data_IF_278430017888
#
_entry.id   IF_278430017888
#
_cell.length_a   1.000
_cell.length_b   1.000
_cell.length_c   1.000
_cell.angle_alpha   90.00
_cell.angle_beta   90.00
_cell.angle_gamma   90.00
#
_symmetry.space_group_name_H-M   'P 1'
#
loop_
_entity.id
_entity.type
_entity.pdbx_description
1 polymer ?
#
# COMPACT_ATOMS: atom_id res chain seq x y z
N UNK A 1 8.88 -14.43 7.34
CA UNK A 1 7.96 -15.24 8.65
C UNK A 1 6.87 -14.50 8.79
N UNK A 2 6.55 -13.49 8.62
CA UNK A 2 5.69 -12.03 8.94
C UNK A 2 4.31 -12.64 8.09
N UNK A 3 4.36 -13.00 7.00
CA UNK A 3 3.54 -13.71 6.53
C UNK A 3 2.89 -14.44 6.43
N UNK A 4 3.03 -15.12 7.60
CA UNK A 4 2.70 -16.48 7.96
C UNK A 4 1.15 -16.43 9.03
N UNK A 5 1.26 -15.05 9.34
CA UNK A 5 0.09 -14.32 10.21
C UNK A 5 -1.14 -14.05 9.24
N UNK A 6 -2.38 -14.41 8.55
CA UNK A 6 -2.84 -14.20 8.31
C UNK A 6 -3.63 -12.94 8.93
N UNK A 7 -3.99 -11.51 8.19
CA UNK A 7 -4.50 -10.38 9.07
C UNK A 7 -6.05 -10.13 9.52
N UNK A 8 -6.26 -11.82 9.37
CA UNK A 8 -7.20 -11.54 9.96
C UNK A 8 -7.35 -12.33 11.99
N UNK A 9 -6.26 -12.75 12.03
CA UNK A 9 -5.66 -13.26 13.18
C UNK A 9 -5.54 -12.33 14.23
N UNK A 10 -5.10 -10.84 13.28
CA UNK A 10 -4.32 -9.11 13.76
C UNK A 10 -5.51 -8.74 14.52
N UNK A 11 -6.67 -8.86 13.67
CA UNK A 11 -7.69 -8.79 14.36
C UNK A 11 -8.03 -8.01 15.51
N UNK A 12 -8.48 -9.16 16.43
CA UNK A 12 -8.46 -8.94 17.76
C UNK A 12 -7.83 -7.98 18.47
N UNK A 13 -6.27 -8.62 18.29
CA UNK A 13 -5.60 -7.36 19.48
C UNK A 13 -5.00 -6.51 18.57
N UNK A 14 -5.54 -6.20 17.60
CA UNK A 14 -5.11 -4.62 17.08
C UNK A 14 -6.70 -4.00 17.60
N UNK A 15 -7.91 -4.44 16.91
CA UNK A 15 -9.32 -3.65 17.85
C UNK A 15 -9.13 -3.58 19.17
N UNK A 16 -8.23 -4.30 20.21
CA UNK A 16 -8.03 -3.78 21.23
C UNK A 16 -7.30 -2.58 21.44
N UNK A 17 -5.73 -2.43 20.76
CA UNK A 17 -4.73 -1.45 20.64
C UNK A 17 -5.93 -0.17 20.48
N UNK A 18 -6.58 -0.12 19.45
CA UNK A 18 -7.10 1.14 19.03
C UNK A 18 -8.10 0.96 19.85
N UNK A 19 -9.11 0.24 20.46
CA UNK A 19 -9.81 0.78 21.49
C UNK A 19 -9.21 1.30 22.93
N UNK A 20 -7.90 1.02 23.38
CA UNK A 20 -7.24 1.55 24.33
C UNK A 20 -6.59 2.95 23.80
N UNK A 21 -6.43 3.05 22.85
CA UNK A 21 -5.69 4.48 22.17
C UNK A 21 -6.81 5.20 22.52
N UNK A 22 -7.89 5.52 22.51
CA UNK A 22 -9.72 5.89 22.15
C UNK A 22 -9.48 6.24 20.46
N UNK A 23 -8.79 5.58 19.52
CA UNK A 23 -9.04 6.45 18.02
C UNK A 23 -10.27 5.27 17.34
N UNK A 24 -10.95 4.55 18.21
CA UNK A 24 -12.34 4.31 17.49
C UNK A 24 -12.79 4.99 16.48
N UNK A 25 -13.91 5.14 15.61
CA UNK A 25 -14.76 5.91 14.73
C UNK A 25 -14.20 7.19 14.47
N UNK A 26 -12.40 6.83 13.79
CA UNK A 26 -11.88 7.13 13.38
C UNK A 26 -10.70 7.21 12.09
N UNK A 27 -10.63 7.18 11.06
CA UNK A 27 -9.25 7.19 10.11
C UNK A 27 -8.42 7.02 10.49
N UNK A 28 -7.97 7.19 11.42
CA UNK A 28 -6.82 7.57 11.95
C UNK A 28 -6.38 6.19 12.67
N UNK A 29 -7.60 5.76 12.85
CA UNK A 29 -7.34 4.22 13.47
C UNK A 29 -6.73 2.90 12.10
N UNK A 30 -7.12 3.24 10.99
CA UNK A 30 -6.74 2.63 9.83
C UNK A 30 -5.42 3.39 9.73
N UNK A 31 -4.99 4.70 9.62
CA UNK A 31 -3.62 4.79 9.01
C UNK A 31 -2.43 4.07 10.13
N UNK A 32 -2.59 3.68 11.33
CA UNK A 32 -2.11 2.63 12.24
C UNK A 32 -2.43 1.45 12.33
N UNK A 33 -3.70 0.74 11.79
CA UNK A 33 -3.17 -0.33 11.38
C UNK A 33 -2.99 -1.08 9.88
N UNK A 34 -3.46 -0.08 8.72
CA UNK A 34 -2.79 -0.71 7.85
C UNK A 34 -1.32 -0.80 7.21
N UNK A 35 -0.36 -0.15 8.20
CA UNK A 35 1.28 -0.20 8.15
C UNK A 35 1.66 -2.03 8.97
N UNK A 36 0.75 -2.13 9.63
CA UNK A 36 1.28 -3.58 9.86
C UNK A 36 0.90 -5.04 9.13
N UNK A 37 0.08 -4.56 8.22
CA UNK A 37 0.35 -5.60 6.97
C UNK A 37 1.01 -5.10 5.54
N UNK A 38 0.92 -3.51 5.59
CA UNK A 38 1.59 -2.86 4.50
C UNK A 38 3.06 -3.30 4.25
N UNK A 39 4.19 -2.96 5.66
CA UNK A 39 4.82 -2.54 5.84
C UNK A 39 5.80 -4.18 5.37
N UNK A 40 5.33 -5.03 6.09
CA UNK A 40 5.98 -6.51 5.82
C UNK A 40 6.05 -6.87 4.43
N UNK A 41 5.08 -6.45 3.18
CA UNK A 41 4.89 -6.44 1.79
C UNK A 41 5.59 -5.94 1.56
N UNK A 42 5.98 -4.29 1.76
CA UNK A 42 6.83 -3.09 0.93
C UNK A 42 8.01 -3.76 1.22
N UNK A 43 8.65 -4.41 2.56
CA UNK A 43 9.97 -4.43 2.85
C UNK A 43 10.48 -5.79 1.96
N UNK A 44 9.41 -6.45 2.00
CA UNK A 44 9.83 -8.01 1.35
C UNK A 44 10.12 -7.78 -0.37
N UNK A 45 9.17 -6.85 -0.92
CA UNK A 45 9.00 -6.28 -2.10
C UNK A 45 10.61 -5.42 -2.58
N UNK A 46 10.77 -4.83 -1.65
CA UNK A 46 11.70 -4.07 -1.40
C UNK A 46 13.09 -4.55 -1.41
N UNK A 47 13.66 -5.72 -0.59
CA UNK A 47 14.27 -6.54 -0.78
C UNK A 47 14.72 -7.56 -1.86
N UNK A 48 13.56 -7.51 -2.72
CA UNK A 48 13.43 -8.40 -3.66
C UNK A 48 14.61 -7.25 -4.54
N UNK A 49 14.04 -6.11 -4.97
CA UNK A 49 14.15 -5.09 -5.73
C UNK A 49 15.88 -4.93 -5.71
N UNK A 50 16.14 -4.57 -4.31
CA UNK A 50 17.56 -4.18 -3.93
C UNK A 50 18.32 -5.50 -4.22
N UNK A 51 17.99 -6.64 -4.21
CA UNK A 51 18.99 -7.92 -5.05
C UNK A 51 19.53 -8.07 -6.15
N UNK A 52 18.86 -7.00 -7.30
CA UNK A 52 18.81 -7.34 -8.44
C UNK A 52 19.47 -5.91 -8.88
N UNK A 53 19.72 -5.27 -7.48
CA UNK A 53 20.99 -4.05 -8.23
C UNK A 53 22.31 -4.41 -7.97
N UNK A 54 23.25 -3.91 -9.45
CA UNK A 54 24.61 -4.98 -9.09
C UNK A 54 25.36 -4.32 -8.15
N UNK A 55 25.98 -5.00 -7.01
CA UNK A 55 26.94 -4.51 -5.76
C UNK A 55 27.96 -3.41 -6.69
N UNK A 56 28.27 -3.34 -7.70
CA UNK A 56 29.34 -2.74 -8.24
C UNK A 56 28.86 -0.90 -7.88
N UNK A 57 27.73 -0.83 -8.09
CA UNK A 57 26.87 0.54 -7.86
C UNK A 57 27.05 0.73 -6.47
N UNK A 58 27.32 0.45 -5.59
CA UNK A 58 27.56 0.90 -3.76
C UNK A 58 28.56 0.34 -3.51
N UNK A 59 29.61 -0.16 -4.13
CA UNK A 59 30.85 -0.19 -4.25
C UNK A 59 31.59 1.24 -5.02
N UNK A 60 31.03 1.76 -5.86
CA UNK A 60 31.88 3.00 -6.87
C UNK A 60 31.01 3.67 -6.20
N UNK A 61 30.04 4.00 -5.51
CA UNK A 61 29.88 5.52 -4.57
C UNK A 61 30.46 5.15 -3.24
N UNK A 62 31.21 4.15 -2.58
CA UNK A 62 32.36 3.77 -1.33
C UNK A 62 33.77 4.59 -2.15
N UNK A 63 34.04 3.98 -3.17
CA UNK A 63 35.46 4.77 -3.72
C UNK A 63 35.44 6.04 -4.19
N UNK A 64 34.40 6.78 -4.54
CA UNK A 64 33.85 8.46 -4.38
C UNK A 64 33.51 9.26 -2.76
N UNK A 65 34.08 8.09 -2.01
CA UNK A 65 34.35 8.90 -0.46
C UNK A 65 32.72 8.90 -0.09
N UNK A 66 31.91 8.01 -0.38
CA UNK A 66 30.42 8.32 0.37
C UNK A 66 30.30 7.75 1.46
N UNK A 67 30.13 8.04 2.42
CA UNK A 67 29.60 7.21 4.07
C UNK A 67 28.17 6.76 3.59
N UNK A 68 28.02 5.72 4.23
CA UNK A 68 27.20 4.43 4.17
C UNK A 68 25.77 5.01 3.72
N UNK A 69 25.40 5.77 4.45
CA UNK A 69 23.99 6.67 4.70
C UNK A 69 24.14 8.24 3.68
N UNK A 70 25.60 7.99 2.51
CA UNK A 70 25.02 9.08 1.94
C UNK A 70 25.08 8.53 0.59
N UNK A 71 25.91 7.20 0.37
CA UNK A 71 25.49 6.17 -0.81
C UNK A 71 23.86 5.63 -0.66
N UNK A 72 23.37 5.30 0.01
CA UNK A 72 22.14 4.88 0.49
C UNK A 72 20.84 5.94 -0.15
N UNK A 73 21.24 7.53 0.29
CA UNK A 73 20.37 8.65 0.21
C UNK A 73 20.44 8.80 -1.45
N UNK A 74 21.72 9.13 -1.58
CA UNK A 74 21.69 9.88 -3.05
C UNK A 74 22.27 8.77 -4.52
N UNK A 75 22.33 7.72 -4.43
CA UNK A 75 22.80 6.82 -5.22
C UNK A 75 21.40 5.14 -5.08
N UNK A 76 21.54 4.40 -4.12
CA UNK A 76 20.76 3.47 -3.88
C UNK A 76 19.05 4.16 -4.16
N UNK A 77 18.72 4.95 -3.25
CA UNK A 77 17.36 5.47 -3.09
C UNK A 77 16.71 6.35 -4.77
N UNK A 78 17.16 6.88 -5.12
CA UNK A 78 16.93 7.16 -6.35
C UNK A 78 17.18 6.48 -7.35
N UNK A 79 17.60 5.19 -7.52
CA UNK A 79 18.11 3.91 -8.43
C UNK A 79 16.90 2.65 -8.22
N UNK A 80 16.32 3.27 -6.69
CA UNK A 80 15.24 2.24 -6.16
C UNK A 80 13.59 3.13 -6.63
N UNK A 81 13.44 4.15 -7.22
CA UNK A 81 12.42 4.53 -7.60
C UNK A 81 11.21 3.71 -8.07
N UNK A 82 11.74 3.02 -9.04
CA UNK A 82 10.73 2.13 -9.68
C UNK A 82 10.13 0.58 -9.00
N UNK A 83 11.09 0.38 -7.32
CA UNK A 83 10.89 -0.32 -6.92
C UNK A 83 9.53 0.26 -5.82
N UNK A 84 10.19 1.72 -5.58
CA UNK A 84 9.25 2.35 -4.00
C UNK A 84 8.27 2.43 -5.04
N UNK A 85 7.54 2.75 -6.07
CA UNK A 85 6.64 3.01 -6.84
C UNK A 85 5.92 1.57 -7.14
N UNK A 86 6.40 0.82 -7.24
CA UNK A 86 5.56 -0.78 -7.21
C UNK A 86 5.31 -1.04 -5.67
N UNK A 87 5.80 -0.66 -4.75
CA UNK A 87 5.39 -0.86 -3.66
C UNK A 87 4.39 -0.23 -3.19
N UNK A 88 4.23 1.44 -3.58
CA UNK A 88 3.43 2.04 -3.62
C UNK A 88 1.62 1.77 -4.11
N UNK A 89 1.96 1.06 -5.20
CA UNK A 89 0.74 0.41 -5.80
C UNK A 89 0.53 -0.55 -4.68
N UNK A 90 1.28 -1.54 -4.29
CA UNK A 90 0.71 -2.55 -3.79
C UNK A 90 0.07 -2.59 -2.52
N UNK A 91 0.80 -1.34 -1.57
CA UNK A 91 0.28 -0.96 -0.60
C UNK A 91 -1.22 -0.07 -0.65
N UNK A 92 -1.45 0.66 -1.67
CA UNK A 92 -2.65 1.33 -2.08
C UNK A 92 -3.72 0.20 -2.45
N UNK A 93 -3.02 -0.94 -2.86
CA UNK A 93 -4.40 -2.20 -3.50
C UNK A 93 -4.70 -2.52 -2.35
N UNK A 94 -4.00 -3.09 -1.33
CA UNK A 94 -4.33 -4.06 -0.21
C UNK A 94 -5.00 -2.80 0.31
N UNK A 95 -4.89 -1.76 0.76
CA UNK A 95 -5.49 -0.90 1.68
C UNK A 95 -7.01 -0.89 1.08
N UNK A 96 -7.11 -0.57 -0.30
CA UNK A 96 -8.20 -0.54 -1.27
C UNK A 96 -9.30 -1.48 -1.27
N UNK A 97 -8.54 -3.02 -1.09
CA UNK A 97 -9.68 -4.10 -0.93
C UNK A 97 -10.27 -4.37 0.76
N UNK A 98 -8.94 -3.42 1.65
CA UNK A 98 -9.68 -3.59 2.72
C UNK A 98 -10.80 -3.63 3.62
N UNK A 99 -11.60 -4.31 4.36
CA UNK A 99 -13.18 -3.83 4.33
C UNK A 99 -13.05 -4.26 5.92
N UNK A 100 -12.73 -5.36 6.68
CA UNK A 100 -12.87 -5.74 7.76
C UNK A 100 -12.33 -4.46 8.81
N UNK A 101 -11.39 -4.26 9.08
CA UNK A 101 -10.88 -3.04 9.88
C UNK A 101 -11.81 -1.86 9.32
N UNK A 102 -11.71 -1.46 8.18
CA UNK A 102 -12.33 -0.27 8.13
C UNK A 102 -14.01 -0.17 8.21
N UNK A 103 -14.68 -0.91 8.24
CA UNK A 103 -16.17 -1.35 8.75
C UNK A 103 -16.24 -0.93 10.40
N UNK A 104 -15.30 -1.79 10.93
CA UNK A 104 -15.14 -1.49 12.61
C UNK A 104 -14.66 -0.38 13.08
N UNK A 105 -13.46 -0.02 12.46
CA UNK A 105 -12.61 1.58 13.29
C UNK A 105 -12.96 2.72 12.26
N UNK A 106 -14.12 2.49 11.38
CA UNK A 106 -14.24 4.04 10.84
C UNK A 106 -15.46 3.79 10.60
N UNK A 107 -16.37 3.31 11.38
CA UNK A 107 -18.21 3.30 11.47
C UNK A 107 -18.56 4.79 11.14
N UNK A 108 -18.55 5.83 11.74
CA UNK A 108 -19.11 7.22 11.45
C UNK A 108 -19.40 7.51 10.17
N UNK A 109 -20.64 8.33 9.57
CA UNK A 109 -21.14 8.37 8.12
C UNK A 109 -19.89 9.47 7.42
N UNK A 110 -19.20 10.15 8.74
CA UNK A 110 -18.37 11.60 7.62
C UNK A 110 -16.71 10.91 7.89
N UNK A 111 -16.79 9.43 8.37
CA UNK A 111 -15.53 8.90 8.71
C UNK A 111 -15.31 7.42 7.42
N UNK A 112 -16.07 6.90 6.94
CA UNK A 112 -16.43 5.91 5.93
C UNK A 112 -15.70 5.85 5.05
N UNK A 113 -14.73 4.97 4.70
CA UNK A 113 -13.79 4.94 3.51
C UNK A 113 -15.29 4.31 2.51
N UNK A 114 -14.55 4.51 1.14
CA UNK A 114 -15.62 3.91 0.22
C UNK A 114 -15.67 2.49 0.19
N UNK A 115 -14.57 1.82 0.30
CA UNK A 115 -15.52 0.68 0.47
C UNK A 115 -16.25 -0.33 1.25
N UNK A 116 -16.23 0.40 2.14
CA UNK A 116 -17.54 0.43 3.33
C UNK A 116 -18.58 1.67 3.27
N UNK A 117 -18.59 2.91 2.37
CA UNK A 117 -19.92 3.34 2.14
C UNK A 117 -20.59 3.29 1.42
N UNK A 118 -20.09 2.73 0.14
CA UNK A 118 -20.51 1.90 -0.98
C UNK A 118 -21.78 0.93 -0.68
N UNK A 119 -21.38 -0.03 -0.32
CA UNK A 119 -22.46 -0.89 0.51
C UNK A 119 -23.04 -0.96 1.48
N UNK A 120 -23.02 0.40 2.39
CA UNK A 120 -23.75 0.22 3.60
C UNK A 120 -24.91 1.61 3.11
N UNK A 121 -24.40 2.16 2.30
CA UNK A 121 -25.23 3.16 2.07
C UNK A 121 -26.43 3.07 0.50
N UNK A 122 -25.35 2.16 -0.25
CA UNK A 122 -26.29 2.02 -1.30
C UNK A 122 -27.43 0.67 -1.56
N UNK A 123 -26.76 -0.37 -1.05
CA UNK A 123 -27.16 -1.34 -0.26
C UNK A 123 -28.65 -1.61 0.63
N UNK A 124 -29.47 -1.77 1.19
CA UNK A 124 -30.51 -1.56 1.68
C UNK A 124 -31.88 -2.78 1.70
N UNK A 125 -31.50 -3.77 2.72
CA UNK A 125 -31.90 -4.91 2.22
C UNK A 125 -32.03 -5.53 0.99
N UNK A 126 -33.04 -6.28 0.49
CA UNK A 126 -33.45 -6.28 -0.83
C UNK A 126 -33.11 -5.30 -2.04
N UNK A 127 -33.10 -4.13 -1.89
CA UNK A 127 -32.68 -3.01 -2.42
C UNK A 127 -31.19 -2.57 -2.99
N UNK A 128 -31.18 -2.69 -4.12
CA UNK A 128 -29.68 -2.79 -4.99
C UNK A 128 -29.47 -1.33 -5.57
N UNK A 129 -29.03 -0.33 -5.25
CA UNK A 129 -29.15 1.02 -6.42
C UNK A 129 -27.92 1.01 -7.17
N UNK A 130 -28.00 0.37 -7.92
CA UNK A 130 -27.06 -0.85 -8.77
C UNK A 130 -26.55 0.67 -10.02
N UNK A 131 -27.38 1.29 -10.40
CA UNK A 131 -26.82 2.59 -11.02
C UNK A 131 -25.79 3.29 -10.01
N UNK A 132 -26.18 3.74 -8.91
CA UNK A 132 -25.47 4.30 -8.32
C UNK A 132 -24.10 3.67 -7.60
N UNK A 133 -24.17 2.25 -7.32
CA UNK A 133 -23.12 1.28 -6.97
C UNK A 133 -22.37 1.39 -8.43
N UNK A 134 -22.43 0.99 -9.63
CA UNK A 134 -22.01 1.21 -10.70
C UNK A 134 -21.14 2.32 -10.97
N UNK A 135 -21.54 3.61 -10.89
CA UNK A 135 -21.10 5.12 -10.92
C UNK A 135 -19.95 4.97 -9.80
N UNK A 136 -20.39 5.08 -8.32
CA UNK A 136 -19.43 5.13 -7.47
C UNK A 136 -18.06 3.84 -7.95
N UNK A 137 -18.46 2.93 -8.13
CA UNK A 137 -17.37 1.92 -8.77
C UNK A 137 -16.18 2.72 -9.78
N UNK A 138 -16.91 2.88 -10.62
CA UNK A 138 -16.39 3.47 -11.54
C UNK A 138 -15.63 5.12 -11.23
N UNK A 139 -16.25 5.85 -10.23
CA UNK A 139 -15.38 6.96 -9.73
C UNK A 139 -14.43 6.55 -8.99
N UNK A 140 -14.13 5.72 -8.15
CA UNK A 140 -12.98 4.72 -7.71
C UNK A 140 -12.01 4.14 -8.39
N UNK A 141 -12.61 2.98 -9.49
CA UNK A 141 -11.98 2.17 -10.17
C UNK A 141 -10.92 2.67 -11.45
N UNK A 142 -11.88 4.19 -11.86
CA UNK A 142 -11.16 4.48 -12.88
C UNK A 142 -9.90 5.44 -12.63
N UNK A 143 -9.92 6.03 -11.79
CA UNK A 143 -8.42 6.72 -10.87
C UNK A 143 -7.57 6.22 -10.18
N UNK A 144 -7.97 4.73 -9.56
CA UNK A 144 -7.24 3.64 -9.78
C UNK A 144 -6.14 2.81 -10.77
N UNK A 145 -6.94 2.25 -11.71
CA UNK A 145 -6.36 2.48 -12.87
C UNK A 145 -5.56 3.03 -13.74
N UNK A 146 -6.23 4.51 -13.36
CA UNK A 146 -4.77 5.05 -14.19
C UNK A 146 -3.50 5.39 -13.22
N UNK A 147 -4.05 5.53 -12.18
CA UNK A 147 -2.60 5.67 -11.20
C UNK A 147 -1.60 4.34 -11.35
N UNK A 148 -2.06 3.06 -11.56
CA UNK A 148 -1.56 1.90 -11.44
C UNK A 148 -1.07 1.62 -13.27
N UNK A 149 -1.51 1.96 -14.00
CA UNK A 149 -1.28 2.76 -15.67
C UNK A 149 -0.20 3.21 -15.90
N UNK A 150 0.10 4.64 -14.85
CA UNK A 150 0.91 5.06 -14.77
C UNK A 150 2.47 4.77 -14.25
N UNK A 151 2.33 4.22 -13.22
CA UNK A 151 3.51 3.82 -12.55
C UNK A 151 3.83 2.25 -12.99
N UNK A 152 2.99 1.44 -13.43
CA UNK A 152 3.51 -0.07 -14.00
C UNK A 152 4.79 0.54 -15.39
N UNK A 153 4.44 1.34 -16.20
CA UNK A 153 4.74 1.62 -17.29
C UNK A 153 6.28 1.92 -16.88
N UNK A 154 6.69 2.78 -15.29
CA UNK A 154 7.85 2.91 -15.21
C UNK A 154 8.46 2.31 -14.53
N UNK A 155 7.82 1.04 -14.36
CA UNK A 155 8.61 0.02 -13.47
C UNK A 155 8.94 -1.11 -14.50
N UNK A 156 8.53 -1.19 -15.86
CA UNK A 156 8.17 -1.63 -16.98
C UNK A 156 10.03 -1.25 -17.53
N UNK A 157 9.84 0.04 -17.65
CA UNK A 157 11.26 0.44 -17.96
C UNK A 157 12.52 0.43 -17.48
N UNK A 158 12.17 0.56 -16.21
CA UNK A 158 13.31 0.22 -15.07
C UNK A 158 13.71 -1.29 -15.12
N UNK A 159 13.09 -2.38 -15.17
CA UNK A 159 13.17 -3.79 -15.26
C UNK A 159 13.92 -3.61 -16.49
N UNK A 160 13.69 -3.47 -18.07
CA UNK A 160 14.17 -3.30 -19.35
C UNK A 160 16.02 -2.97 -19.14
N UNK A 161 16.20 -1.60 -18.32
CA UNK A 161 17.04 -1.35 -18.52
C UNK A 161 18.28 -1.86 -17.21
N UNK A 162 17.94 -2.85 -16.60
CA UNK A 162 18.53 -3.91 -15.90
C UNK A 162 19.25 -5.49 -16.79
N UNK A 163 18.39 -4.92 -17.25
CA UNK A 163 18.15 -6.60 -18.45
C UNK A 163 19.57 -6.53 -19.08
N UNK A 164 19.82 -5.63 -19.81
CA UNK A 164 20.48 -5.29 -21.35
C UNK A 164 22.08 -5.07 -21.04
N UNK A 165 22.42 -5.16 -19.99
CA UNK A 165 23.89 -5.14 -19.08
C UNK A 165 24.85 -6.32 -19.30
#
# INVERSE_FOLDING_TARGET
>A
MTYLVPPIILFLPLTYVIGRLGLFDSWWALVLVYPTFTIPIATWLMFGFLRGLPPEIEEAAWVDGCGRLRGILHVVLPLSRPGIATIAIFAFTLAMQEYLYAVVMASPVDQKVVTVGMPTMLIRGDIYFWGSLMAGGLLVGVPAAVLFNIVIDRFIQGLTMAGDG
#
